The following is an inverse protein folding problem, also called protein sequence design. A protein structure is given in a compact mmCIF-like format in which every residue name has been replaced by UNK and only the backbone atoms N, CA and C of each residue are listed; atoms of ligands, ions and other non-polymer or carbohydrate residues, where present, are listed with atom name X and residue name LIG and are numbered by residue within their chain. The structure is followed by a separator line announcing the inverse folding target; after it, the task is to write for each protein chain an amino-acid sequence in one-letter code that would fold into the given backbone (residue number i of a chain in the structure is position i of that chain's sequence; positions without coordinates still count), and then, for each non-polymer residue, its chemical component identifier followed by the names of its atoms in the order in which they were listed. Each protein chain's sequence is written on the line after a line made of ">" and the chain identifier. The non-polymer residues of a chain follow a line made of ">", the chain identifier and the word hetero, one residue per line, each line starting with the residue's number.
data_IF_313694323548
#
_entry.id   IF_313694323548
#
_cell.length_a   1.000
_cell.length_b   1.000
_cell.length_c   1.000
_cell.angle_alpha   90.00
_cell.angle_beta   90.00
_cell.angle_gamma   90.00
#
_symmetry.space_group_name_H-M   'P 1'
#
loop_
_entity.id
_entity.type
_entity.pdbx_description
1 polymer ?
2 branched ?
3 non-polymer ?
4 non-polymer ?
5 non-polymer ?
6 non-polymer ?
7 water ?
#
# COMPACT_ATOMS: atom_id res chain seq x y z
N UNK A 3 -32.01 -12.08 17.07
CA UNK A 3 -31.20 -13.29 16.75
C UNK A 3 -30.34 -13.05 15.50
N UNK A 4 -29.08 -13.48 15.57
CA UNK A 4 -28.19 -13.53 14.39
C UNK A 4 -27.94 -12.14 13.78
N UNK A 5 -27.83 -11.14 14.65
CA UNK A 5 -27.48 -9.77 14.23
C UNK A 5 -26.06 -9.79 13.65
N UNK A 6 -25.74 -8.84 12.76
CA UNK A 6 -24.38 -8.80 12.21
C UNK A 6 -23.30 -8.49 13.26
N UNK A 7 -22.17 -9.20 13.19
CA UNK A 7 -21.10 -9.11 14.17
C UNK A 7 -19.98 -8.22 13.64
N UNK A 8 -19.43 -7.36 14.51
CA UNK A 8 -18.35 -6.45 14.11
C UNK A 8 -17.00 -7.18 14.23
N UNK A 9 -16.74 -8.04 13.25
CA UNK A 9 -15.56 -8.92 13.27
C UNK A 9 -15.08 -9.11 11.83
N UNK A 10 -13.89 -9.67 11.70
CA UNK A 10 -13.45 -10.25 10.43
C UNK A 10 -13.46 -11.75 10.65
N UNK A 11 -13.81 -12.48 9.59
CA UNK A 11 -13.97 -13.92 9.69
C UNK A 11 -13.77 -14.55 8.30
N UNK A 12 -14.28 -15.77 8.13
CA UNK A 12 -14.15 -16.53 6.90
C UNK A 12 -15.28 -17.54 6.75
N UNK A 13 -15.59 -17.88 5.51
CA UNK A 13 -16.66 -18.81 5.15
C UNK A 13 -16.20 -20.27 5.24
N UNK A 14 -14.91 -20.49 5.01
CA UNK A 14 -14.29 -21.81 5.13
C UNK A 14 -12.82 -21.58 5.53
N UNK A 15 -11.95 -22.60 5.41
CA UNK A 15 -10.53 -22.49 5.74
C UNK A 15 -9.69 -21.80 4.65
N UNK A 16 -10.32 -21.36 3.55
CA UNK A 16 -9.61 -20.76 2.42
C UNK A 16 -9.52 -19.24 2.59
N UNK A 17 -8.75 -18.82 3.58
CA UNK A 17 -8.56 -17.41 3.92
C UNK A 17 -7.10 -17.11 4.22
N UNK A 18 -6.76 -15.82 4.20
CA UNK A 18 -5.40 -15.36 4.47
C UNK A 18 -5.38 -13.93 5.02
N UNK A 19 -4.50 -13.69 6.00
CA UNK A 19 -4.37 -12.41 6.68
C UNK A 19 -2.98 -11.79 6.47
N UNK A 20 -2.95 -10.53 6.04
CA UNK A 20 -1.73 -9.74 5.96
C UNK A 20 -1.71 -8.73 7.11
N UNK A 21 -0.60 -8.69 7.85
CA UNK A 21 -0.53 -7.89 9.07
C UNK A 21 0.81 -7.30 9.43
N UNK A 22 0.88 -6.80 10.66
CA UNK A 22 2.08 -6.16 11.22
C UNK A 22 2.39 -6.83 12.57
N UNK A 23 3.07 -6.13 13.50
CA UNK A 23 3.43 -6.73 14.81
C UNK A 23 2.25 -7.37 15.53
N UNK A 24 1.08 -6.74 15.40
CA UNK A 24 -0.13 -7.20 16.10
C UNK A 24 -0.66 -8.55 15.62
N UNK A 25 -0.13 -9.05 14.49
CA UNK A 25 -0.39 -10.42 14.01
C UNK A 25 0.90 -11.24 13.80
N UNK A 26 2.03 -10.77 14.35
CA UNK A 26 3.36 -11.38 14.14
C UNK A 26 3.81 -12.16 15.37
N UNK A 27 3.67 -13.48 15.30
CA UNK A 27 4.02 -14.37 16.40
C UNK A 27 5.53 -14.63 16.54
N UNK A 28 6.35 -14.13 15.60
CA UNK A 28 7.80 -14.38 15.60
C UNK A 28 8.64 -13.27 16.27
N UNK A 29 8.02 -12.14 16.59
CA UNK A 29 8.68 -11.06 17.34
C UNK A 29 9.22 -11.57 18.70
N UNK A 30 10.40 -11.10 19.11
CA UNK A 30 11.02 -11.54 20.37
C UNK A 30 11.40 -10.36 21.28
N UNK A 31 11.17 -10.54 22.58
CA UNK A 31 11.58 -9.59 23.60
C UNK A 31 11.99 -10.36 24.85
N UNK A 32 12.86 -9.76 25.67
CA UNK A 32 13.35 -10.36 26.90
C UNK A 32 13.05 -9.42 28.08
N UNK A 33 11.99 -9.74 28.80
CA UNK A 33 11.53 -8.93 29.95
C UNK A 33 10.51 -9.72 30.79
N UNK A 34 9.83 -9.07 31.72
CA UNK A 34 8.76 -9.70 32.50
C UNK A 34 7.36 -9.54 31.93
N UNK A 35 7.23 -9.35 30.62
CA UNK A 35 5.92 -9.24 29.99
C UNK A 35 5.31 -10.65 29.84
N UNK A 36 3.96 -10.74 29.80
CA UNK A 36 3.34 -12.03 29.43
C UNK A 36 3.73 -12.47 28.01
N UNK A 37 3.67 -13.78 27.75
CA UNK A 37 4.00 -14.32 26.43
C UNK A 37 3.07 -13.77 25.35
N UNK A 38 3.65 -13.36 24.22
CA UNK A 38 2.89 -12.89 23.05
C UNK A 38 1.92 -11.73 23.36
N UNK A 39 2.28 -10.87 24.31
CA UNK A 39 1.36 -9.82 24.80
C UNK A 39 1.17 -8.61 23.87
N UNK A 40 2.00 -8.51 22.85
CA UNK A 40 1.88 -7.51 21.79
C UNK A 40 0.79 -7.87 20.75
N UNK A 41 0.35 -9.12 20.72
CA UNK A 41 -0.65 -9.58 19.73
C UNK A 41 -2.07 -9.10 19.98
N UNK A 42 -2.75 -8.74 18.89
CA UNK A 42 -4.21 -8.73 18.86
C UNK A 42 -4.75 -10.06 18.30
N UNK A 43 -3.99 -10.67 17.39
CA UNK A 43 -4.31 -12.01 16.88
C UNK A 43 -4.27 -13.05 18.01
N UNK A 44 -5.20 -14.00 17.96
CA UNK A 44 -5.22 -15.10 18.93
C UNK A 44 -4.03 -16.02 18.69
N UNK A 45 -3.27 -16.36 19.75
CA UNK A 45 -2.14 -17.29 19.63
C UNK A 45 -2.44 -18.64 18.96
N UNK A 46 -3.69 -19.10 19.06
CA UNK A 46 -4.11 -20.34 18.39
C UNK A 46 -3.94 -20.33 16.87
N UNK A 47 -3.93 -19.14 16.27
CA UNK A 47 -3.77 -18.97 14.82
C UNK A 47 -2.31 -18.77 14.35
N UNK A 48 -1.36 -18.75 15.28
CA UNK A 48 0.07 -18.57 14.93
C UNK A 48 0.62 -19.64 13.99
N UNK A 49 0.18 -20.88 14.15
CA UNK A 49 0.61 -21.99 13.30
C UNK A 49 -0.41 -22.38 12.20
N UNK A 50 -1.32 -21.47 11.87
CA UNK A 50 -2.39 -21.76 10.91
C UNK A 50 -1.89 -21.87 9.46
N UNK A 51 -0.73 -21.30 9.17
CA UNK A 51 -0.23 -21.20 7.80
C UNK A 51 -0.98 -20.19 6.95
N UNK A 52 -1.73 -19.29 7.59
CA UNK A 52 -2.62 -18.35 6.89
C UNK A 52 -2.32 -16.89 7.24
N UNK A 53 -1.09 -16.62 7.68
CA UNK A 53 -0.70 -15.29 8.14
C UNK A 53 0.63 -14.87 7.52
N UNK A 54 0.66 -13.64 7.00
CA UNK A 54 1.90 -13.00 6.54
C UNK A 54 1.98 -11.65 7.24
N UNK A 55 2.80 -11.57 8.28
CA UNK A 55 2.82 -10.38 9.15
C UNK A 55 4.23 -10.15 9.67
N UNK A 56 4.62 -8.88 9.75
CA UNK A 56 5.96 -8.50 10.19
C UNK A 56 5.92 -7.23 11.03
N UNK A 57 6.46 -7.33 12.25
CA UNK A 57 6.56 -6.17 13.13
C UNK A 57 7.31 -5.03 12.46
N UNK A 58 6.73 -3.84 12.55
CA UNK A 58 7.31 -2.64 11.96
C UNK A 58 7.01 -2.40 10.50
N UNK A 59 6.28 -3.30 9.84
CA UNK A 59 6.09 -3.18 8.40
C UNK A 59 4.62 -3.05 7.98
N UNK A 60 4.44 -2.75 6.70
CA UNK A 60 3.12 -2.69 6.07
C UNK A 60 3.32 -2.96 4.57
N UNK A 61 2.23 -3.24 3.86
CA UNK A 61 2.32 -3.48 2.40
C UNK A 61 2.86 -2.26 1.67
N UNK A 62 2.37 -1.07 2.05
CA UNK A 62 2.80 0.18 1.46
C UNK A 62 4.29 0.45 1.74
N UNK A 63 4.72 0.19 2.97
CA UNK A 63 6.11 0.40 3.35
C UNK A 63 7.07 -0.51 2.57
N UNK A 64 6.76 -1.81 2.50
CA UNK A 64 7.59 -2.75 1.72
C UNK A 64 7.56 -2.48 0.20
N UNK A 65 6.43 -2.01 -0.32
CA UNK A 65 6.31 -1.64 -1.73
C UNK A 65 7.25 -0.52 -2.15
N UNK A 66 7.38 0.51 -1.31
CA UNK A 66 8.09 1.76 -1.65
C UNK A 66 9.50 1.92 -1.11
N UNK A 67 9.83 1.24 0.00
CA UNK A 67 11.03 1.58 0.79
C UNK A 67 12.01 0.41 0.95
N UNK A 68 13.22 0.73 1.39
CA UNK A 68 14.26 -0.30 1.59
C UNK A 68 13.97 -1.20 2.79
N UNK A 69 13.16 -0.73 3.73
CA UNK A 69 12.71 -1.56 4.85
C UNK A 69 11.66 -2.58 4.36
N UNK A 70 12.17 -3.69 3.83
CA UNK A 70 11.37 -4.61 3.02
C UNK A 70 11.06 -5.92 3.76
N UNK A 71 9.79 -6.31 3.72
CA UNK A 71 9.36 -7.66 4.10
C UNK A 71 8.62 -8.25 2.90
N UNK A 72 8.95 -9.49 2.51
CA UNK A 72 8.27 -10.09 1.37
C UNK A 72 6.93 -10.67 1.79
N UNK A 73 5.93 -9.79 1.87
CA UNK A 73 4.54 -10.18 2.09
C UNK A 73 4.11 -11.11 0.97
N UNK A 74 3.61 -12.29 1.35
CA UNK A 74 3.12 -13.27 0.39
C UNK A 74 2.08 -14.17 1.03
N UNK A 75 1.08 -14.52 0.25
CA UNK A 75 -0.03 -15.34 0.73
C UNK A 75 -1.10 -15.54 -0.32
N UNK A 76 -1.91 -16.57 -0.11
CA UNK A 76 -2.97 -16.96 -1.04
C UNK A 76 -4.22 -17.33 -0.27
N UNK A 77 -5.37 -16.82 -0.71
CA UNK A 77 -6.65 -17.23 -0.14
C UNK A 77 -7.83 -16.69 -0.90
N UNK A 78 -8.99 -17.34 -0.71
CA UNK A 78 -10.24 -16.90 -1.33
C UNK A 78 -10.74 -15.65 -0.63
N UNK A 79 -10.82 -15.71 0.70
CA UNK A 79 -11.21 -14.57 1.51
C UNK A 79 -9.94 -13.93 2.11
N UNK A 80 -9.60 -12.74 1.63
CA UNK A 80 -8.38 -12.05 2.05
C UNK A 80 -8.73 -10.97 3.07
N UNK A 81 -7.94 -10.92 4.16
CA UNK A 81 -8.12 -9.94 5.23
C UNK A 81 -6.81 -9.14 5.41
N UNK A 82 -6.94 -7.83 5.64
CA UNK A 82 -5.79 -6.95 5.94
C UNK A 82 -5.97 -6.32 7.30
N UNK A 83 -4.93 -6.42 8.14
CA UNK A 83 -4.84 -5.66 9.38
C UNK A 83 -3.44 -5.05 9.49
N UNK A 84 -3.22 -4.05 8.65
CA UNK A 84 -1.95 -3.30 8.63
C UNK A 84 -2.15 -1.98 7.94
N UNK A 85 -1.12 -1.14 7.99
CA UNK A 85 -1.15 0.20 7.42
C UNK A 85 -0.51 1.23 8.32
N UNK A 86 -0.63 1.03 9.64
CA UNK A 86 -0.16 2.00 10.63
C UNK A 86 1.34 2.32 10.54
N UNK A 87 2.15 1.38 10.05
CA UNK A 87 3.59 1.61 9.93
C UNK A 87 4.02 2.51 8.75
N UNK A 88 3.06 3.15 8.08
CA UNK A 88 3.29 4.39 7.33
C UNK A 88 2.10 5.34 7.53
N UNK A 89 2.31 6.35 8.37
CA UNK A 89 1.26 7.18 8.96
C UNK A 89 1.80 8.61 9.10
N UNK A 90 0.93 9.59 9.44
CA UNK A 90 1.43 10.94 9.68
C UNK A 90 2.44 11.06 10.83
N UNK A 91 2.37 10.14 11.81
CA UNK A 91 3.34 10.10 12.91
C UNK A 91 4.78 10.00 12.40
N UNK A 92 4.96 9.24 11.32
CA UNK A 92 6.27 9.10 10.67
C UNK A 92 6.70 10.41 9.98
N UNK A 93 5.74 11.14 9.43
CA UNK A 93 5.99 12.46 8.85
C UNK A 93 6.88 12.41 7.62
N UNK A 94 6.79 11.34 6.84
CA UNK A 94 7.68 11.18 5.69
C UNK A 94 7.41 12.23 4.61
N UNK A 95 8.50 12.82 4.11
CA UNK A 95 8.52 13.66 2.91
C UNK A 95 9.81 13.30 2.15
N UNK A 96 9.79 13.38 0.82
CA UNK A 96 11.01 13.17 0.02
C UNK A 96 12.06 14.25 0.25
N UNK A 97 11.60 15.48 0.55
CA UNK A 97 12.46 16.65 0.66
C UNK A 97 12.13 17.45 1.90
N UNK A 98 13.06 18.34 2.29
CA UNK A 98 12.90 19.18 3.47
C UNK A 98 11.59 19.98 3.46
N UNK A 99 11.25 20.58 2.32
CA UNK A 99 10.03 21.39 2.19
C UNK A 99 8.92 20.65 1.44
N UNK A 100 8.89 19.32 1.58
CA UNK A 100 7.87 18.49 0.97
C UNK A 100 6.56 18.54 1.71
N UNK A 101 5.77 17.49 1.54
CA UNK A 101 4.40 17.48 2.01
C UNK A 101 3.93 16.06 2.31
N UNK A 102 3.79 15.75 3.60
CA UNK A 102 3.27 14.45 4.03
C UNK A 102 1.85 14.18 3.52
N UNK A 103 1.05 15.23 3.28
CA UNK A 103 -0.30 15.05 2.75
C UNK A 103 -0.29 14.42 1.35
N UNK A 104 0.75 14.70 0.56
CA UNK A 104 0.95 14.02 -0.73
C UNK A 104 1.18 12.53 -0.51
N UNK A 105 2.01 12.21 0.48
CA UNK A 105 2.25 10.82 0.85
C UNK A 105 1.03 10.09 1.41
N UNK A 106 0.15 10.80 2.12
CA UNK A 106 -1.14 10.22 2.53
C UNK A 106 -2.03 9.94 1.31
N UNK A 107 -2.05 10.86 0.35
CA UNK A 107 -2.71 10.63 -0.96
C UNK A 107 -2.18 9.38 -1.66
N UNK A 108 -0.86 9.21 -1.66
CA UNK A 108 -0.24 8.01 -2.23
C UNK A 108 -0.67 6.73 -1.51
N UNK A 109 -0.72 6.78 -0.18
CA UNK A 109 -1.18 5.65 0.64
C UNK A 109 -2.60 5.19 0.24
N UNK A 110 -3.52 6.15 0.16
CA UNK A 110 -4.92 5.89 -0.24
C UNK A 110 -5.03 5.27 -1.64
N UNK A 111 -4.28 5.82 -2.60
CA UNK A 111 -4.31 5.32 -3.99
C UNK A 111 -3.73 3.91 -4.11
N UNK A 112 -2.62 3.64 -3.42
CA UNK A 112 -2.02 2.29 -3.40
C UNK A 112 -2.99 1.25 -2.82
N UNK A 113 -3.51 1.50 -1.62
CA UNK A 113 -4.40 0.54 -0.98
C UNK A 113 -5.71 0.34 -1.77
N UNK A 114 -6.22 1.40 -2.41
CA UNK A 114 -7.44 1.29 -3.22
C UNK A 114 -7.24 0.31 -4.38
N UNK A 115 -6.11 0.45 -5.08
CA UNK A 115 -5.74 -0.49 -6.14
C UNK A 115 -5.54 -1.91 -5.61
N UNK A 116 -4.86 -2.04 -4.47
CA UNK A 116 -4.56 -3.36 -3.90
C UNK A 116 -5.83 -4.10 -3.50
N UNK A 117 -6.72 -3.42 -2.78
CA UNK A 117 -7.98 -4.03 -2.30
C UNK A 117 -8.86 -4.48 -3.48
N UNK A 118 -8.99 -3.59 -4.47
CA UNK A 118 -9.75 -3.84 -5.71
C UNK A 118 -9.27 -5.13 -6.37
N UNK A 119 -7.95 -5.23 -6.54
CA UNK A 119 -7.36 -6.41 -7.18
C UNK A 119 -7.42 -7.68 -6.34
N UNK A 120 -7.27 -7.56 -5.02
CA UNK A 120 -7.33 -8.75 -4.15
C UNK A 120 -8.74 -9.30 -3.92
N UNK A 121 -9.77 -8.58 -4.38
CA UNK A 121 -11.11 -9.13 -4.50
C UNK A 121 -11.25 -10.04 -5.74
N UNK A 122 -10.28 -9.97 -6.65
CA UNK A 122 -10.31 -10.66 -7.94
C UNK A 122 -9.21 -11.72 -8.11
N UNK A 123 -8.24 -11.75 -7.20
CA UNK A 123 -7.13 -12.71 -7.24
C UNK A 123 -6.93 -13.38 -5.89
N UNK A 124 -6.46 -14.62 -5.92
CA UNK A 124 -6.18 -15.38 -4.71
C UNK A 124 -4.85 -14.99 -4.08
N UNK A 125 -3.84 -14.77 -4.92
CA UNK A 125 -2.45 -14.71 -4.47
C UNK A 125 -1.78 -13.35 -4.67
N UNK A 126 -1.02 -12.96 -3.65
CA UNK A 126 -0.29 -11.70 -3.60
C UNK A 126 1.15 -12.01 -3.21
N UNK A 127 2.09 -11.35 -3.85
CA UNK A 127 3.47 -11.26 -3.36
C UNK A 127 4.12 -9.99 -3.88
N UNK A 128 5.34 -9.69 -3.43
CA UNK A 128 6.10 -8.54 -3.91
C UNK A 128 7.34 -9.04 -4.65
N UNK A 129 7.45 -8.70 -5.94
CA UNK A 129 8.56 -9.14 -6.79
C UNK A 129 9.46 -7.97 -7.18
N UNK A 130 10.74 -8.26 -7.42
CA UNK A 130 11.70 -7.28 -7.94
C UNK A 130 11.47 -7.11 -9.44
N UNK A 131 11.68 -5.89 -9.93
CA UNK A 131 11.58 -5.56 -11.35
C UNK A 131 12.95 -5.07 -11.78
N UNK A 132 13.51 -5.65 -12.85
CA UNK A 132 14.81 -5.20 -13.40
C UNK A 132 14.61 -4.26 -14.60
N UNK A 133 15.67 -3.51 -14.94
CA UNK A 133 15.65 -2.60 -16.10
C UNK A 133 16.87 -2.75 -17.01
N UNK A 134 16.72 -2.28 -18.25
CA UNK A 134 17.82 -2.16 -19.21
C UNK A 134 17.94 -0.68 -19.59
N UNK A 135 19.15 -0.14 -19.45
CA UNK A 135 19.39 1.30 -19.62
C UNK A 135 20.65 1.49 -20.46
N UNK A 136 20.54 2.28 -21.53
CA UNK A 136 21.60 2.43 -22.52
C UNK A 136 22.77 3.33 -22.13
N UNK A 137 22.64 4.09 -21.05
CA UNK A 137 23.70 5.00 -20.57
C UNK A 137 24.56 4.40 -19.46
N UNK A 138 25.45 5.23 -18.93
CA UNK A 138 26.34 4.85 -17.82
C UNK A 138 25.90 5.33 -16.44
N UNK A 139 24.89 6.18 -16.37
CA UNK A 139 24.38 6.72 -15.10
C UNK A 139 23.74 5.62 -14.25
N UNK A 140 23.85 5.78 -12.93
CA UNK A 140 23.39 4.77 -11.98
C UNK A 140 22.22 5.32 -11.16
N UNK A 141 21.53 4.45 -10.39
CA UNK A 141 20.47 4.94 -9.52
C UNK A 141 20.94 5.98 -8.48
N UNK A 142 20.04 6.87 -8.08
CA UNK A 142 20.31 7.87 -7.03
C UNK A 142 19.11 7.93 -6.07
N UNK A 143 19.38 8.04 -4.77
CA UNK A 143 18.34 8.02 -3.73
C UNK A 143 17.81 9.42 -3.46
N UNK A 144 17.07 9.94 -4.43
CA UNK A 144 16.52 11.29 -4.39
C UNK A 144 15.45 11.51 -3.31
N UNK A 145 14.76 10.45 -2.90
CA UNK A 145 13.66 10.55 -1.96
C UNK A 145 13.95 9.77 -0.67
N UNK A 146 14.24 10.50 0.41
CA UNK A 146 14.53 9.90 1.70
C UNK A 146 14.48 10.93 2.84
N UNK A 147 14.44 10.42 4.06
CA UNK A 147 14.61 11.24 5.26
C UNK A 147 15.49 10.48 6.27
N UNK A 148 15.46 10.87 7.55
CA UNK A 148 16.37 10.27 8.54
C UNK A 148 16.05 8.82 8.96
N UNK A 149 14.84 8.32 8.66
CA UNK A 149 14.45 6.94 9.01
C UNK A 149 13.99 6.05 7.84
N UNK A 150 13.59 6.62 6.70
CA UNK A 150 13.13 5.85 5.54
C UNK A 150 13.83 6.28 4.25
N UNK A 151 14.20 5.29 3.43
CA UNK A 151 14.80 5.51 2.11
C UNK A 151 13.88 4.89 1.06
N UNK A 152 13.31 5.74 0.21
CA UNK A 152 12.49 5.24 -0.90
C UNK A 152 13.39 4.55 -1.92
N UNK A 153 12.97 3.36 -2.38
CA UNK A 153 13.67 2.67 -3.49
C UNK A 153 12.78 2.16 -4.63
N UNK A 154 11.49 2.52 -4.60
CA UNK A 154 10.56 2.19 -5.67
C UNK A 154 9.60 3.38 -5.85
N UNK A 155 9.57 4.04 -7.02
CA UNK A 155 10.41 3.72 -8.19
C UNK A 155 11.89 4.04 -7.99
N UNK A 156 12.73 3.41 -8.83
CA UNK A 156 14.14 3.78 -8.98
C UNK A 156 14.23 5.08 -9.77
N UNK A 157 15.17 5.94 -9.38
CA UNK A 157 15.51 7.15 -10.14
C UNK A 157 16.92 7.02 -10.66
N UNK A 158 17.08 7.21 -11.97
CA UNK A 158 18.39 7.18 -12.64
C UNK A 158 18.98 8.58 -12.67
N UNK A 159 20.26 8.71 -12.28
CA UNK A 159 20.98 9.99 -12.32
C UNK A 159 21.14 10.53 -13.73
N UNK A 160 21.45 11.81 -13.84
CA UNK A 160 21.83 12.44 -15.10
C UNK A 160 23.14 11.87 -15.62
N UNK A 161 23.27 11.71 -16.93
CA UNK A 161 24.56 11.36 -17.55
C UNK A 161 25.57 12.50 -17.36
N UNK A 162 26.85 12.15 -17.18
CA UNK A 162 27.92 13.15 -16.95
C UNK A 162 28.05 14.21 -18.05
N UNK A 163 27.82 13.80 -19.29
CA UNK A 163 28.01 14.70 -20.44
C UNK A 163 26.88 15.73 -20.62
N UNK A 164 25.77 15.58 -19.89
CA UNK A 164 24.67 16.57 -19.96
C UNK A 164 24.87 17.72 -18.97
N UNK A 165 24.68 18.94 -19.44
CA UNK A 165 24.89 20.16 -18.62
C UNK A 165 23.68 20.51 -17.74
N UNK A 166 22.49 20.05 -18.12
CA UNK A 166 21.25 20.38 -17.42
C UNK A 166 20.27 19.20 -17.47
N UNK A 167 19.10 19.37 -16.83
CA UNK A 167 18.06 18.33 -16.79
C UNK A 167 16.95 18.45 -17.85
N UNK A 168 17.19 19.22 -18.92
CA UNK A 168 16.29 19.27 -20.08
C UNK A 168 16.71 18.21 -21.11
N UNK A 169 16.67 16.94 -20.72
CA UNK A 169 17.00 15.83 -21.62
C UNK A 169 15.87 14.83 -21.64
N UNK A 170 15.83 14.05 -22.71
CA UNK A 170 14.94 12.90 -22.80
C UNK A 170 15.76 11.69 -22.37
N UNK A 171 15.17 10.81 -21.55
CA UNK A 171 15.83 9.57 -21.17
C UNK A 171 14.82 8.43 -21.12
N UNK A 172 15.33 7.21 -21.27
CA UNK A 172 14.48 6.03 -21.26
C UNK A 172 15.22 4.77 -20.79
N UNK A 173 14.42 3.80 -20.35
CA UNK A 173 14.89 2.48 -19.99
C UNK A 173 13.71 1.52 -20.13
N UNK A 174 14.01 0.25 -20.38
CA UNK A 174 12.98 -0.76 -20.50
C UNK A 174 12.97 -1.64 -19.27
N UNK A 175 11.80 -2.17 -18.95
CA UNK A 175 11.65 -3.14 -17.88
C UNK A 175 10.70 -4.25 -18.31
N UNK A 176 10.92 -5.46 -17.78
CA UNK A 176 10.13 -6.64 -18.09
C UNK A 176 9.23 -6.97 -16.89
N UNK A 177 7.94 -7.21 -17.16
CA UNK A 177 7.05 -7.77 -16.16
C UNK A 177 6.69 -9.16 -16.62
N UNK A 178 7.11 -10.17 -15.86
CA UNK A 178 6.93 -11.58 -16.22
C UNK A 178 6.61 -12.42 -14.99
N UNK A 179 5.81 -13.47 -15.19
CA UNK A 179 5.55 -14.46 -14.14
C UNK A 179 4.39 -14.21 -13.18
N UNK A 180 3.58 -13.19 -13.46
CA UNK A 180 2.35 -12.90 -12.71
C UNK A 180 1.23 -12.64 -13.70
N UNK A 181 -0.02 -12.79 -13.27
CA UNK A 181 -1.17 -12.52 -14.13
C UNK A 181 -1.37 -11.01 -14.34
N UNK A 182 -1.17 -10.23 -13.28
CA UNK A 182 -1.18 -8.77 -13.29
C UNK A 182 -0.14 -8.24 -12.29
N UNK A 183 0.25 -6.99 -12.49
CA UNK A 183 1.31 -6.34 -11.73
C UNK A 183 0.83 -4.97 -11.32
N UNK A 184 0.93 -4.62 -10.04
CA UNK A 184 0.75 -3.23 -9.62
C UNK A 184 2.12 -2.58 -9.50
N UNK A 185 2.32 -1.48 -10.23
CA UNK A 185 3.57 -0.70 -10.19
C UNK A 185 3.26 0.78 -9.99
N UNK A 186 4.22 1.53 -9.41
CA UNK A 186 4.02 2.96 -9.24
C UNK A 186 4.51 3.76 -10.45
N UNK A 187 3.73 4.76 -10.86
CA UNK A 187 4.14 5.77 -11.83
C UNK A 187 4.07 7.10 -11.10
N UNK A 188 5.23 7.74 -10.93
CA UNK A 188 5.34 8.93 -10.07
C UNK A 188 6.02 10.10 -10.77
N UNK A 189 5.77 11.29 -10.23
CA UNK A 189 6.38 12.54 -10.69
C UNK A 189 6.57 13.48 -9.49
N UNK A 190 7.64 14.28 -9.52
CA UNK A 190 7.77 15.42 -8.64
C UNK A 190 6.91 16.51 -9.28
N UNK A 191 5.74 16.79 -8.71
CA UNK A 191 4.78 17.68 -9.34
C UNK A 191 5.00 19.09 -8.81
N UNK A 192 5.75 19.89 -9.55
CA UNK A 192 6.16 21.20 -9.11
C UNK A 192 7.43 21.64 -9.82
N UNK A 193 8.11 22.60 -9.22
CA UNK A 193 9.37 23.12 -9.75
C UNK A 193 10.55 22.40 -9.10
N UNK A 194 11.10 21.41 -9.80
CA UNK A 194 12.24 20.63 -9.30
C UNK A 194 13.56 21.36 -9.53
N UNK A 195 14.58 21.00 -8.73
CA UNK A 195 15.91 21.59 -8.81
C UNK A 195 16.94 20.55 -9.20
N UNK A 196 17.86 20.95 -10.08
CA UNK A 196 19.03 20.15 -10.44
C UNK A 196 20.06 20.18 -9.33
N UNK A 197 20.44 21.38 -8.90
CA UNK A 197 21.37 21.54 -7.77
C UNK A 197 21.23 22.89 -7.08
N UNK A 198 21.65 22.93 -5.82
CA UNK A 198 21.56 24.12 -4.96
C UNK A 198 22.28 25.34 -5.54
N UNK A 199 23.35 25.10 -6.30
CA UNK A 199 24.15 26.18 -6.89
C UNK A 199 23.55 26.76 -8.18
N UNK A 200 22.45 26.18 -8.69
CA UNK A 200 21.82 26.69 -9.91
C UNK A 200 21.19 28.07 -9.66
N UNK A 201 21.11 28.92 -10.72
CA UNK A 201 20.39 30.20 -10.59
C UNK A 201 18.98 30.02 -10.04
N UNK A 202 18.48 31.00 -9.29
CA UNK A 202 17.15 30.89 -8.68
C UNK A 202 16.03 30.65 -9.71
N UNK A 203 16.18 31.22 -10.90
CA UNK A 203 15.16 31.14 -11.95
C UNK A 203 15.15 29.85 -12.80
N UNK A 204 16.10 28.93 -12.62
CA UNK A 204 16.16 27.66 -13.35
C UNK A 204 15.54 26.53 -12.53
N UNK A 205 14.50 25.90 -13.07
CA UNK A 205 13.83 24.79 -12.41
C UNK A 205 13.33 23.85 -13.49
N UNK A 206 12.85 22.68 -13.08
CA UNK A 206 12.40 21.64 -14.01
C UNK A 206 10.98 21.19 -13.70
N UNK A 207 10.30 20.77 -14.76
CA UNK A 207 8.94 20.23 -14.66
C UNK A 207 9.00 18.75 -15.06
N UNK A 208 9.06 17.91 -14.04
CA UNK A 208 9.24 16.46 -14.18
C UNK A 208 8.10 15.87 -15.04
N UNK A 209 8.47 14.97 -15.95
CA UNK A 209 7.53 14.26 -16.84
C UNK A 209 7.91 12.79 -16.87
N UNK A 210 6.92 11.89 -16.79
CA UNK A 210 7.20 10.46 -16.81
C UNK A 210 6.06 9.70 -17.45
N UNK A 211 6.39 8.65 -18.21
CA UNK A 211 5.39 7.77 -18.81
C UNK A 211 5.91 6.34 -18.92
N UNK A 212 4.99 5.39 -18.88
CA UNK A 212 5.27 3.99 -19.16
C UNK A 212 4.50 3.55 -20.41
N UNK A 213 5.18 2.80 -21.27
CA UNK A 213 4.70 2.45 -22.62
C UNK A 213 4.84 0.96 -22.86
N UNK A 214 3.74 0.32 -23.26
CA UNK A 214 3.74 -1.10 -23.61
C UNK A 214 4.20 -1.23 -25.08
N UNK A 215 5.35 -1.88 -25.29
CA UNK A 215 5.96 -1.96 -26.63
C UNK A 215 5.16 -2.84 -27.60
N UNK A 216 4.44 -3.82 -27.08
CA UNK A 216 3.63 -4.72 -27.93
C UNK A 216 2.31 -4.05 -28.31
N UNK A 217 1.56 -3.61 -27.30
CA UNK A 217 0.23 -3.04 -27.53
C UNK A 217 0.26 -1.57 -27.96
N UNK A 218 1.32 -0.83 -27.63
CA UNK A 218 1.44 0.59 -27.94
C UNK A 218 0.71 1.57 -27.01
N UNK A 219 0.11 1.05 -25.93
CA UNK A 219 -0.61 1.90 -24.97
C UNK A 219 0.40 2.55 -24.02
N UNK A 220 0.23 3.85 -23.75
CA UNK A 220 1.02 4.53 -22.71
C UNK A 220 0.18 5.36 -21.74
N UNK A 221 0.72 5.49 -20.53
CA UNK A 221 0.09 6.21 -19.42
C UNK A 221 1.14 7.20 -18.93
N UNK A 222 0.75 8.45 -18.75
CA UNK A 222 1.71 9.51 -18.45
C UNK A 222 1.30 10.48 -17.38
N UNK A 223 2.31 11.18 -16.86
CA UNK A 223 2.19 12.05 -15.73
C UNK A 223 3.16 13.22 -15.96
N UNK A 224 2.63 14.43 -16.15
CA UNK A 224 3.42 15.65 -16.23
C UNK A 224 3.22 16.54 -15.03
N UNK A 225 4.25 17.31 -14.68
CA UNK A 225 4.19 18.28 -13.61
C UNK A 225 3.34 19.48 -14.02
N UNK A 226 2.44 19.91 -13.14
CA UNK A 226 1.61 21.12 -13.38
C UNK A 226 1.55 22.14 -12.22
N UNK A 227 2.02 21.77 -11.03
CA UNK A 227 1.91 22.63 -9.84
C UNK A 227 3.03 23.66 -9.78
N UNK A 228 2.79 24.71 -8.98
CA UNK A 228 3.75 25.82 -8.81
C UNK A 228 4.63 25.65 -7.57
N UNK A 229 4.35 24.65 -6.74
CA UNK A 229 5.13 24.39 -5.52
C UNK A 229 6.59 24.02 -5.81
N UNK A 230 7.46 24.30 -4.85
CA UNK A 230 8.90 24.10 -5.03
C UNK A 230 9.66 23.50 -3.85
N UNK A 231 10.96 23.72 -3.85
CA UNK A 231 11.89 23.09 -2.91
C UNK A 231 12.44 24.05 -1.85
N UNK A 232 11.96 25.29 -1.86
CA UNK A 232 12.48 26.32 -0.97
C UNK A 232 11.44 26.66 0.09
N UNK A 233 11.90 27.35 1.12
CA UNK A 233 11.06 27.85 2.19
C UNK A 233 10.05 28.88 1.69
N UNK A 234 10.47 29.69 0.71
CA UNK A 234 9.62 30.74 0.15
C UNK A 234 8.49 30.14 -0.70
N UNK A 235 8.80 29.07 -1.42
CA UNK A 235 7.84 28.36 -2.26
C UNK A 235 7.93 26.85 -2.00
N UNK A 236 7.37 26.37 -0.87
CA UNK A 236 7.50 24.96 -0.49
C UNK A 236 6.39 24.09 -1.08
N UNK A 237 6.41 22.79 -0.76
CA UNK A 237 5.32 21.87 -1.09
C UNK A 237 5.61 20.78 -2.11
N UNK A 238 6.72 20.89 -2.84
CA UNK A 238 7.07 19.86 -3.84
C UNK A 238 7.35 18.53 -3.16
N UNK A 239 6.69 17.47 -3.64
CA UNK A 239 6.96 16.11 -3.20
C UNK A 239 6.56 15.14 -4.34
N UNK A 240 6.69 13.83 -4.09
CA UNK A 240 6.48 12.81 -5.10
C UNK A 240 5.02 12.30 -5.10
N UNK A 241 4.26 12.67 -6.12
CA UNK A 241 2.90 12.15 -6.35
C UNK A 241 3.00 10.86 -7.17
N UNK A 242 2.33 9.81 -6.71
CA UNK A 242 2.34 8.51 -7.40
C UNK A 242 0.93 8.04 -7.74
N UNK A 243 0.78 7.49 -8.93
CA UNK A 243 -0.39 6.66 -9.27
C UNK A 243 0.05 5.21 -9.32
N UNK A 244 -0.91 4.30 -9.18
CA UNK A 244 -0.62 2.87 -9.09
C UNK A 244 -1.32 2.15 -10.21
N UNK A 245 -0.54 1.64 -11.16
CA UNK A 245 -1.06 1.06 -12.39
C UNK A 245 -1.14 -0.45 -12.30
N UNK A 246 -2.23 -1.03 -12.81
CA UNK A 246 -2.36 -2.47 -12.92
C UNK A 246 -2.02 -2.87 -14.36
N UNK A 247 -0.90 -3.57 -14.54
CA UNK A 247 -0.37 -3.86 -15.87
C UNK A 247 -0.30 -5.37 -16.14
N UNK A 248 -0.50 -5.74 -17.40
CA UNK A 248 -0.38 -7.14 -17.83
C UNK A 248 1.10 -7.48 -18.04
N UNK A 249 1.45 -8.79 -18.04
CA UNK A 249 2.85 -9.12 -18.34
C UNK A 249 3.30 -8.58 -19.69
N UNK A 250 4.56 -8.15 -19.77
CA UNK A 250 5.13 -7.70 -21.04
C UNK A 250 6.44 -6.95 -20.89
N UNK A 251 6.91 -6.43 -22.02
CA UNK A 251 8.08 -5.54 -22.03
C UNK A 251 7.59 -4.10 -22.10
N UNK A 252 8.08 -3.27 -21.17
CA UNK A 252 7.65 -1.88 -21.04
C UNK A 252 8.81 -0.94 -21.23
N UNK A 253 8.50 0.28 -21.67
CA UNK A 253 9.46 1.34 -21.87
C UNK A 253 9.07 2.51 -20.97
N UNK A 254 10.00 2.93 -20.10
CA UNK A 254 9.81 4.10 -19.25
C UNK A 254 10.47 5.27 -19.97
N UNK A 255 9.70 6.31 -20.26
CA UNK A 255 10.20 7.48 -20.99
C UNK A 255 10.04 8.72 -20.13
N UNK A 256 11.16 9.43 -19.92
CA UNK A 256 11.19 10.68 -19.18
C UNK A 256 11.54 11.81 -20.14
N UNK A 257 10.64 12.78 -20.28
CA UNK A 257 10.86 13.93 -21.17
C UNK A 257 11.57 15.11 -20.50
N UNK A 258 11.68 15.08 -19.17
CA UNK A 258 12.34 16.16 -18.42
C UNK A 258 12.65 15.70 -16.98
N UNK A 259 13.73 16.23 -16.41
CA UNK A 259 14.22 15.84 -15.07
C UNK A 259 14.70 14.37 -15.06
N UNK A 260 14.57 13.65 -13.94
CA UNK A 260 15.18 12.33 -13.79
C UNK A 260 14.25 11.24 -14.31
N UNK A 261 14.83 10.21 -14.92
CA UNK A 261 14.08 9.02 -15.31
C UNK A 261 13.70 8.21 -14.08
N UNK A 262 12.43 7.82 -13.96
CA UNK A 262 11.99 6.87 -12.92
C UNK A 262 11.26 5.68 -13.51
N UNK A 263 11.38 4.54 -12.83
CA UNK A 263 10.74 3.30 -13.25
C UNK A 263 10.60 2.34 -12.08
N UNK A 264 9.74 1.30 -12.23
CA UNK A 264 9.50 0.41 -11.09
C UNK A 264 10.71 -0.45 -10.74
N UNK A 265 10.98 -0.61 -9.43
CA UNK A 265 11.93 -1.59 -8.90
C UNK A 265 11.24 -2.76 -8.22
N UNK A 266 9.96 -2.60 -7.89
CA UNK A 266 9.15 -3.62 -7.22
C UNK A 266 7.71 -3.53 -7.73
N UNK A 267 7.04 -4.68 -7.74
CA UNK A 267 5.65 -4.78 -8.14
C UNK A 267 4.90 -5.70 -7.19
N UNK A 268 3.61 -5.44 -7.02
CA UNK A 268 2.72 -6.43 -6.41
C UNK A 268 2.41 -7.43 -7.49
N UNK A 269 2.74 -8.70 -7.23
CA UNK A 269 2.48 -9.81 -8.14
C UNK A 269 1.11 -10.39 -7.80
N UNK A 270 0.20 -10.36 -8.78
CA UNK A 270 -1.16 -10.89 -8.63
C UNK A 270 -1.27 -12.18 -9.44
N UNK A 271 -1.72 -13.25 -8.78
CA UNK A 271 -1.84 -14.57 -9.38
C UNK A 271 -3.17 -15.26 -9.00
N UNK A 272 -3.67 -16.09 -9.93
CA UNK A 272 -4.82 -16.99 -9.71
C UNK A 272 -6.14 -16.23 -9.58
N UNK A 273 -6.79 -15.92 -10.72
CA UNK A 273 -8.12 -15.29 -10.71
C UNK A 273 -9.12 -16.08 -9.87
N UNK A 274 -9.97 -15.38 -9.14
CA UNK A 274 -11.05 -16.01 -8.37
C UNK A 274 -12.36 -15.30 -8.67
N UNK A 275 -13.47 -16.01 -8.48
CA UNK A 275 -14.78 -15.36 -8.52
C UNK A 275 -14.79 -14.25 -7.48
N UNK A 276 -15.34 -13.09 -7.86
CA UNK A 276 -15.33 -11.87 -7.05
C UNK A 276 -15.69 -12.12 -5.58
N UNK A 277 -14.80 -11.71 -4.67
CA UNK A 277 -15.00 -11.89 -3.23
C UNK A 277 -14.34 -10.70 -2.50
N UNK A 278 -15.15 -9.81 -1.89
CA UNK A 278 -14.56 -8.63 -1.24
C UNK A 278 -13.52 -8.96 -0.18
N UNK A 279 -12.54 -8.08 -0.06
CA UNK A 279 -11.55 -8.18 0.98
C UNK A 279 -12.15 -7.56 2.25
N UNK A 280 -11.61 -7.95 3.39
CA UNK A 280 -11.94 -7.37 4.69
C UNK A 280 -10.74 -6.58 5.22
N UNK A 281 -10.97 -5.33 5.62
CA UNK A 281 -9.89 -4.46 6.11
C UNK A 281 -10.19 -3.99 7.53
N UNK A 282 -9.26 -4.24 8.44
CA UNK A 282 -9.35 -3.77 9.83
C UNK A 282 -8.57 -2.47 9.96
N UNK A 283 -9.20 -1.45 10.53
CA UNK A 283 -8.55 -0.15 10.76
C UNK A 283 -7.23 -0.34 11.51
N UNK A 284 -6.17 0.27 11.00
CA UNK A 284 -4.82 0.09 11.51
C UNK A 284 -4.31 1.46 11.98
N UNK A 285 -4.34 1.69 13.28
CA UNK A 285 -4.02 3.00 13.88
C UNK A 285 -3.27 2.85 15.21
N UNK A 286 -2.63 3.94 15.62
CA UNK A 286 -1.96 4.04 16.91
C UNK A 286 -2.96 4.46 18.00
N UNK A 287 -2.63 4.15 19.26
CA UNK A 287 -3.07 4.91 20.45
C UNK A 287 -2.92 6.40 20.11
N UNK A 288 -3.92 7.19 20.45
CA UNK A 288 -4.02 8.59 20.00
C UNK A 288 -2.99 9.56 20.61
N UNK A 289 -2.05 9.06 21.42
CA UNK A 289 -0.82 9.79 21.72
C UNK A 289 0.04 10.00 20.45
N UNK A 290 -0.15 9.17 19.43
CA UNK A 290 0.41 9.38 18.08
C UNK A 290 -0.66 9.70 17.05
N UNK A 291 -0.26 10.36 15.96
CA UNK A 291 -1.17 10.73 14.88
C UNK A 291 -1.35 9.57 13.88
N UNK A 292 -2.60 9.22 13.62
CA UNK A 292 -2.96 8.19 12.63
C UNK A 292 -3.64 8.86 11.44
N UNK A 293 -3.97 8.07 10.44
CA UNK A 293 -4.74 8.53 9.28
C UNK A 293 -5.83 7.52 8.97
N UNK A 294 -6.81 7.93 8.16
CA UNK A 294 -7.88 7.05 7.70
C UNK A 294 -7.79 6.70 6.18
N UNK A 295 -6.58 6.66 5.64
CA UNK A 295 -6.39 6.42 4.20
C UNK A 295 -6.82 5.01 3.76
N UNK A 296 -6.63 3.99 4.61
CA UNK A 296 -7.16 2.64 4.29
C UNK A 296 -8.68 2.63 4.26
N UNK A 297 -9.33 3.49 5.05
CA UNK A 297 -10.80 3.64 5.02
C UNK A 297 -11.25 4.32 3.74
N UNK A 298 -10.53 5.36 3.33
CA UNK A 298 -10.77 6.01 2.04
C UNK A 298 -10.62 4.99 0.89
N UNK A 299 -9.59 4.15 0.97
CA UNK A 299 -9.34 3.09 -0.01
C UNK A 299 -10.40 1.97 -0.03
N UNK A 300 -11.03 1.70 1.11
CA UNK A 300 -11.93 0.54 1.26
C UNK A 300 -13.36 0.95 0.91
N UNK A 301 -13.75 0.68 -0.35
CA UNK A 301 -15.06 1.04 -0.87
C UNK A 301 -15.80 -0.17 -1.43
N UNK A 302 -17.12 -0.05 -1.49
CA UNK A 302 -17.97 -1.07 -2.13
C UNK A 302 -17.75 -1.01 -3.64
N UNK A 303 -17.85 -2.13 -4.35
CA UNK A 303 -18.23 -3.45 -3.82
C UNK A 303 -17.06 -4.35 -3.38
N UNK A 304 -15.82 -3.85 -3.45
CA UNK A 304 -14.62 -4.69 -3.33
C UNK A 304 -14.07 -4.84 -1.91
N UNK A 305 -14.56 -4.04 -0.96
CA UNK A 305 -13.97 -4.01 0.37
C UNK A 305 -14.98 -3.73 1.49
N UNK A 306 -14.84 -4.46 2.60
CA UNK A 306 -15.60 -4.21 3.83
C UNK A 306 -14.65 -3.76 4.92
N UNK A 307 -14.96 -2.62 5.54
CA UNK A 307 -14.11 -1.99 6.55
C UNK A 307 -14.66 -2.28 7.96
N UNK A 308 -13.77 -2.66 8.88
CA UNK A 308 -14.14 -2.93 10.28
C UNK A 308 -13.31 -2.06 11.23
N UNK A 309 -13.98 -1.51 12.24
CA UNK A 309 -13.33 -0.64 13.22
C UNK A 309 -14.00 -0.81 14.58
N UNK A 310 -13.27 -0.50 15.66
CA UNK A 310 -13.83 -0.48 17.01
C UNK A 310 -14.40 0.91 17.32
N UNK A 311 -14.98 1.04 18.51
CA UNK A 311 -15.58 2.29 18.97
C UNK A 311 -14.71 3.05 19.98
N UNK A 312 -13.45 2.67 20.12
CA UNK A 312 -12.57 3.25 21.14
C UNK A 312 -11.18 3.57 20.64
N UNK A 313 -10.44 4.32 21.46
CA UNK A 313 -9.01 4.55 21.26
C UNK A 313 -8.29 3.20 21.30
N UNK A 314 -7.17 3.08 20.59
CA UNK A 314 -6.36 1.87 20.70
C UNK A 314 -5.63 1.93 22.05
N UNK A 315 -5.94 0.98 22.92
CA UNK A 315 -5.53 1.01 24.33
C UNK A 315 -4.79 -0.28 24.72
N UNK A 316 -3.47 -0.28 24.53
CA UNK A 316 -2.64 -1.45 24.82
C UNK A 316 -2.72 -1.90 26.27
N UNK A 317 -2.67 -3.22 26.45
CA UNK A 317 -2.94 -3.88 27.74
C UNK A 317 -1.69 -3.92 28.62
N UNK A 318 -0.68 -4.70 28.21
CA UNK A 318 0.55 -4.91 29.01
C UNK A 318 1.87 -4.55 28.32
N UNK A 319 1.92 -4.65 26.98
CA UNK A 319 3.17 -4.48 26.23
C UNK A 319 3.58 -3.00 26.17
N UNK A 320 2.67 -2.18 25.67
CA UNK A 320 2.75 -0.72 25.71
C UNK A 320 1.40 -0.19 25.25
N UNK A 321 1.23 1.12 25.15
CA UNK A 321 -0.07 1.68 24.72
C UNK A 321 -0.50 1.34 23.29
N UNK A 322 0.44 0.94 22.42
CA UNK A 322 0.16 0.70 21.00
C UNK A 322 -0.05 -0.78 20.59
N UNK A 323 0.01 -1.72 21.55
CA UNK A 323 -0.12 -3.15 21.23
C UNK A 323 -0.93 -3.94 22.25
N UNK A 324 -1.92 -4.68 21.76
CA UNK A 324 -2.75 -5.56 22.59
C UNK A 324 -3.97 -4.86 23.12
N UNK A 325 -4.89 -4.51 22.21
CA UNK A 325 -6.13 -3.82 22.55
C UNK A 325 -7.28 -4.82 22.66
N UNK A 326 -8.07 -4.72 23.74
CA UNK A 326 -9.18 -5.64 23.98
C UNK A 326 -10.18 -5.70 22.83
N UNK A 327 -10.60 -4.55 22.32
CA UNK A 327 -11.64 -4.49 21.29
C UNK A 327 -11.13 -4.98 19.93
N UNK A 328 -9.88 -4.67 19.60
CA UNK A 328 -9.28 -5.25 18.39
C UNK A 328 -9.04 -6.76 18.53
N UNK A 329 -8.72 -7.22 19.74
CA UNK A 329 -8.64 -8.68 20.02
C UNK A 329 -9.99 -9.38 19.76
N UNK A 330 -11.07 -8.76 20.22
CA UNK A 330 -12.41 -9.30 19.98
C UNK A 330 -12.81 -9.22 18.51
N UNK A 331 -12.41 -8.15 17.82
CA UNK A 331 -12.70 -7.98 16.39
C UNK A 331 -12.04 -9.11 15.57
N UNK A 332 -10.76 -9.37 15.86
CA UNK A 332 -10.00 -10.44 15.19
C UNK A 332 -10.39 -11.86 15.62
N UNK A 333 -11.07 -12.02 16.76
CA UNK A 333 -11.47 -13.35 17.26
C UNK A 333 -12.35 -14.13 16.29
N UNK A 334 -13.03 -13.42 15.39
CA UNK A 334 -13.81 -14.05 14.33
C UNK A 334 -13.01 -14.96 13.38
N UNK A 335 -11.68 -14.80 13.34
CA UNK A 335 -10.83 -15.70 12.56
C UNK A 335 -10.70 -17.12 13.17
N UNK A 336 -11.11 -17.30 14.41
CA UNK A 336 -11.11 -18.63 15.06
C UNK A 336 -12.20 -19.59 14.58
N UNK A 337 -13.19 -19.09 13.84
CA UNK A 337 -14.32 -19.92 13.41
C UNK A 337 -14.90 -19.47 12.07
N UNK A 338 -15.67 -20.36 11.45
CA UNK A 338 -16.36 -20.03 10.20
C UNK A 338 -17.67 -19.31 10.50
N UNK A 339 -18.05 -18.39 9.62
CA UNK A 339 -19.35 -17.74 9.64
C UNK A 339 -20.09 -18.12 8.35
N UNK A 340 -21.42 -18.00 8.38
CA UNK A 340 -22.24 -18.35 7.23
C UNK A 340 -22.18 -17.29 6.13
N UNK A 341 -22.12 -16.04 6.53
CA UNK A 341 -22.24 -14.93 5.60
C UNK A 341 -21.39 -13.75 6.07
N UNK A 342 -20.71 -13.10 5.12
CA UNK A 342 -19.94 -11.88 5.36
C UNK A 342 -20.57 -10.80 4.48
N UNK A 343 -20.97 -9.70 5.10
CA UNK A 343 -21.75 -8.66 4.43
C UNK A 343 -21.23 -7.29 4.83
N UNK A 344 -21.86 -6.25 4.30
CA UNK A 344 -21.49 -4.86 4.58
C UNK A 344 -21.55 -4.53 6.08
N UNK A 345 -22.63 -4.95 6.73
CA UNK A 345 -22.88 -4.60 8.15
C UNK A 345 -21.97 -5.35 9.12
N UNK A 346 -21.48 -6.51 8.72
CA UNK A 346 -20.71 -7.39 9.58
C UNK A 346 -20.87 -8.83 9.12
N UNK A 347 -20.42 -9.76 9.95
CA UNK A 347 -20.56 -11.18 9.67
C UNK A 347 -21.84 -11.72 10.31
N UNK A 348 -22.55 -12.59 9.59
CA UNK A 348 -23.73 -13.29 10.10
C UNK A 348 -23.33 -14.73 10.39
N UNK A 349 -23.39 -15.14 11.66
CA UNK A 349 -22.94 -16.47 12.08
C UNK A 349 -23.78 -17.58 11.44
N UNK A 350 -25.11 -17.43 11.49
CA UNK A 350 -26.04 -18.46 11.03
C UNK A 350 -26.60 -18.17 9.64
N UNK A 351 -26.93 -19.22 8.92
CA UNK A 351 -27.35 -19.12 7.51
C UNK A 351 -28.88 -18.99 7.27
N UNK A 352 -29.67 -18.98 8.35
CA UNK A 352 -31.13 -19.16 8.19
C UNK A 352 -31.94 -17.88 8.35
N UNK A 353 -32.03 -17.34 9.58
CA UNK A 353 -32.84 -16.16 9.87
C UNK A 353 -32.04 -15.12 10.66
N UNK A 354 -32.41 -13.86 10.49
CA UNK A 354 -31.82 -12.75 11.24
C UNK A 354 -32.87 -11.67 11.46
N UNK A 355 -32.62 -10.79 12.42
CA UNK A 355 -33.44 -9.59 12.59
C UNK A 355 -33.11 -8.51 11.53
N UNK A 356 -31.98 -8.65 10.84
CA UNK A 356 -31.46 -7.66 9.90
C UNK A 356 -31.21 -8.30 8.52
N UNK A 357 -31.64 -7.62 7.45
CA UNK A 357 -31.38 -8.07 6.07
C UNK A 357 -29.92 -7.86 5.73
N UNK A 358 -29.20 -8.93 5.35
CA UNK A 358 -27.82 -8.69 4.89
C UNK A 358 -27.81 -7.85 3.60
N UNK A 359 -26.84 -6.95 3.48
CA UNK A 359 -26.65 -6.18 2.25
C UNK A 359 -25.24 -6.43 1.74
N UNK A 360 -25.13 -6.68 0.44
CA UNK A 360 -23.87 -7.10 -0.18
C UNK A 360 -23.35 -8.38 0.51
N UNK A 361 -24.22 -9.37 0.65
CA UNK A 361 -23.90 -10.61 1.35
C UNK A 361 -23.12 -11.60 0.49
N UNK A 362 -22.12 -12.24 1.09
CA UNK A 362 -21.34 -13.31 0.45
C UNK A 362 -21.37 -14.53 1.36
N UNK A 363 -21.65 -15.69 0.76
CA UNK A 363 -21.75 -16.96 1.47
C UNK A 363 -23.16 -17.52 1.42
N UNK A 364 -23.61 -18.10 2.53
CA UNK A 364 -24.97 -18.63 2.64
C UNK A 364 -25.71 -17.71 3.61
N UNK A 365 -26.41 -16.73 3.07
CA UNK A 365 -26.92 -15.63 3.89
C UNK A 365 -28.37 -15.83 4.36
N UNK A 366 -28.67 -15.39 5.60
CA UNK A 366 -30.01 -15.55 6.17
C UNK A 366 -31.02 -14.56 5.61
N UNK A 367 -32.30 -14.90 5.74
CA UNK A 367 -33.41 -13.99 5.47
C UNK A 367 -33.80 -13.25 6.77
N UNK A 368 -34.38 -12.07 6.62
CA UNK A 368 -35.04 -11.37 7.73
C UNK A 368 -36.56 -11.37 7.60
N UNK A 369 -37.11 -12.23 6.74
CA UNK A 369 -38.56 -12.42 6.63
C UNK A 369 -39.10 -13.14 7.87
N UNK A 370 -40.41 -13.06 8.08
CA UNK A 370 -41.07 -13.85 9.12
C UNK A 370 -41.25 -15.29 8.65
N UNK A 371 -40.86 -16.25 9.49
CA UNK A 371 -40.87 -17.71 9.19
C UNK A 371 -40.37 -18.05 7.78
#
# INVERSE_FOLDING_TARGET
>A
LAFNEPLNIVSHLNDDWFLFGDARSDCTYVENNGHPKLDWLDLDPKLCNSGRISAKSGNSLFRSFHFTDFYNYSGEGDQVIFYEGVNFSPSHGFKCLANGDNKIWMGNKARFYARLYEKMAQYRSLSIVTVSYAYGGNAKPTSICKDNKLTLNNPTFISKESNYADYYYVSEANFTLQGCDEFIVPLCVFNGHSRGSSSDPANTYYMDSQMYYNTVTGVFYGFNSTLDVGTTVQNPGLDLTCSYLALSPGNYKAVSLEFLLSLPSKAICLLKPKRFMPVQVVDSRWNSTRQSDNMTAVACQLPYCFFRNTSADYSGDTHDVHHGDLYFRQLLSGLLYNVSCIAQQGAFLYNNVSSIWPVYGYGHCPTAANIGYMAPICLYDSDPLVPR
#
